data_IF_375978712534
#
_entry.id   IF_375978712534
#
_cell.length_a   1.000
_cell.length_b   1.000
_cell.length_c   1.000
_cell.angle_alpha   90.00
_cell.angle_beta   90.00
_cell.angle_gamma   90.00
#
_symmetry.space_group_name_H-M   'P 1'
#
loop_
_entity.id
_entity.type
_entity.pdbx_description
1 polymer ?
#
# COMPACT_ATOMS: atom_id res chain seq x y z
N UNK A 1 12.70 21.88 -6.98
CA UNK A 1 12.10 20.81 -7.96
C UNK A 1 10.60 21.33 -8.18
N UNK A 2 9.70 21.13 -8.94
CA UNK A 2 8.71 22.04 -9.30
C UNK A 2 7.82 20.33 -8.32
N UNK A 3 7.05 20.35 -7.63
CA UNK A 3 6.18 19.17 -7.44
C UNK A 3 5.57 18.71 -8.57
N UNK A 4 5.65 17.57 -9.24
CA UNK A 4 4.28 16.88 -9.92
C UNK A 4 2.79 17.16 -9.05
N UNK A 5 1.98 17.34 -10.14
CA UNK A 5 1.15 17.74 -10.19
C UNK A 5 0.17 16.62 -9.09
N UNK A 6 0.48 15.59 -9.65
CA UNK A 6 -0.07 14.28 -8.66
C UNK A 6 0.04 14.73 -6.77
N UNK A 7 0.81 15.73 -6.66
CA UNK A 7 1.19 15.69 -4.90
C UNK A 7 0.70 16.81 -4.70
N UNK A 8 0.16 17.81 -5.56
CA UNK A 8 -0.83 18.77 -5.14
C UNK A 8 -2.31 18.61 -5.28
N UNK A 9 -2.65 17.78 -6.29
CA UNK A 9 -4.08 17.34 -6.07
C UNK A 9 -4.89 16.66 -4.72
N UNK A 10 -5.91 16.93 -3.85
CA UNK A 10 -6.25 16.09 -3.18
C UNK A 10 -7.77 15.64 -3.44
N UNK A 11 -6.87 13.41 -3.90
CA UNK A 11 -7.63 12.77 -4.17
C UNK A 11 -8.75 12.64 -3.35
N UNK A 12 -9.08 12.94 -1.78
CA UNK A 12 -10.44 12.94 -1.32
C UNK A 12 -11.23 13.72 -1.97
N UNK A 13 -11.03 15.04 -2.41
CA UNK A 13 -11.90 15.87 -3.03
C UNK A 13 -12.06 15.61 -3.82
N UNK A 14 -11.21 15.08 -4.75
CA UNK A 14 -11.71 14.52 -6.16
C UNK A 14 -11.21 13.08 -6.82
N UNK A 15 -11.93 12.14 -5.75
CA UNK A 15 -12.10 10.97 -5.49
C UNK A 15 -11.94 10.33 -7.25
N UNK A 16 -12.72 10.68 -8.10
CA UNK A 16 -13.09 10.17 -9.85
C UNK A 16 -11.29 10.64 -10.44
N UNK A 17 -10.54 11.40 -9.94
CA UNK A 17 -9.13 11.92 -11.01
C UNK A 17 -8.11 10.37 -10.31
N UNK A 18 -8.96 9.48 -9.56
CA UNK A 18 -7.48 8.65 -8.87
C UNK A 18 -8.39 7.26 -10.11
N UNK A 19 -6.78 6.91 -10.26
CA UNK A 19 -6.94 5.57 -10.96
C UNK A 19 -6.41 4.74 -9.91
N UNK A 20 -6.98 3.28 -10.06
CA UNK A 20 -6.39 1.58 -9.51
C UNK A 20 -5.24 1.62 -10.05
N UNK A 21 -4.10 1.74 -9.81
CA UNK A 21 -2.82 0.99 -10.57
C UNK A 21 -2.81 0.08 -9.81
N UNK A 22 -1.86 -0.74 -10.82
CA UNK A 22 -1.20 -2.62 -10.43
C UNK A 22 -0.29 -2.12 -9.40
N UNK A 23 -0.66 -3.53 -8.28
CA UNK A 23 -0.16 -3.61 -7.15
C UNK A 23 0.02 -2.50 -6.19
N UNK A 24 1.58 -2.01 -5.68
CA UNK A 24 1.78 -0.80 -4.93
C UNK A 24 2.01 1.08 -5.39
N UNK A 25 1.29 0.56 -6.82
CA UNK A 25 1.26 2.23 -7.86
C UNK A 25 0.75 3.18 -7.04
N UNK A 26 1.52 4.23 -6.93
CA UNK A 26 0.83 5.68 -6.37
C UNK A 26 0.75 5.86 -5.18
N UNK A 27 1.12 4.83 -4.31
CA UNK A 27 0.93 5.01 -2.48
C UNK A 27 1.54 6.04 -2.25
N UNK A 28 2.89 6.53 -2.69
CA UNK A 28 3.52 7.88 -2.20
C UNK A 28 3.41 8.98 -3.08
N UNK A 29 2.41 8.99 -3.77
CA UNK A 29 2.02 9.95 -4.12
C UNK A 29 0.28 10.74 -3.96
N UNK A 30 -0.20 9.88 -4.11
CA UNK A 30 -1.73 10.02 -3.70
C UNK A 30 -2.02 10.86 -2.29
N UNK A 31 -2.61 12.25 -2.38
CA UNK A 31 -2.36 12.74 -1.21
C UNK A 31 -3.72 12.76 -0.63
N UNK A 32 -4.41 13.56 0.30
CA UNK A 32 -3.81 13.17 1.74
C UNK A 32 -3.43 11.54 1.89
N UNK A 33 -3.96 11.09 1.36
CA UNK A 33 -3.70 9.46 1.57
C UNK A 33 -2.07 9.14 2.24
N UNK A 34 -1.36 9.44 1.07
CA UNK A 34 0.06 9.14 1.83
C UNK A 34 0.39 9.42 2.66
N UNK A 35 0.49 11.21 3.36
CA UNK A 35 1.13 12.05 4.82
C UNK A 35 -0.27 11.18 6.14
N UNK A 36 -1.30 10.83 5.58
CA UNK A 36 -2.04 9.76 6.57
C UNK A 36 -1.35 8.47 7.15
N UNK A 37 -1.46 7.46 5.93
CA UNK A 37 -1.07 6.61 6.29
C UNK A 37 0.80 5.89 5.95
N UNK A 38 1.46 6.69 5.60
CA UNK A 38 3.00 6.37 5.82
C UNK A 38 3.77 6.40 6.92
N UNK A 39 3.49 7.42 8.02
CA UNK A 39 3.51 7.79 8.93
C UNK A 39 3.36 6.48 9.68
N UNK A 40 2.42 5.74 9.80
CA UNK A 40 2.10 4.34 10.28
C UNK A 40 2.36 2.78 10.00
N UNK A 41 3.47 3.44 9.15
CA UNK A 41 4.02 2.35 8.06
C UNK A 41 5.53 2.01 8.56
N UNK A 42 5.70 0.79 8.93
CA UNK A 42 6.66 0.07 9.81
C UNK A 42 7.26 -0.99 9.31
N UNK A 43 8.11 -1.70 9.11
CA UNK A 43 8.30 -3.04 9.67
C UNK A 43 9.93 -3.41 9.63
N UNK A 44 10.53 -2.64 10.64
CA UNK A 44 11.66 -3.16 11.18
C UNK A 44 11.83 -3.86 12.26
N UNK A 45 10.91 -4.56 12.79
CA UNK A 45 10.57 -5.57 13.82
C UNK A 45 9.66 -6.34 13.91
N UNK A 46 9.59 -7.45 14.05
CA UNK A 46 7.41 -7.93 14.27
C UNK A 46 7.26 -7.34 14.95
N UNK A 47 6.91 -6.37 16.10
CA UNK A 47 6.24 -5.74 17.17
C UNK A 47 5.86 -4.27 15.99
N UNK A 48 6.84 -3.54 15.51
CA UNK A 48 6.52 -2.70 14.76
C UNK A 48 6.04 -2.72 13.36
N UNK A 49 6.03 -3.99 12.80
CA UNK A 49 4.88 -4.88 11.96
C UNK A 49 3.93 -4.94 12.50
N UNK A 50 3.17 -5.45 13.62
CA UNK A 50 2.21 -5.73 14.26
C UNK A 50 1.47 -4.03 14.59
N UNK A 51 2.51 -2.95 15.13
CA UNK A 51 1.44 -2.01 15.03
C UNK A 51 1.12 -1.42 14.07
N UNK A 52 2.02 -1.04 13.22
CA UNK A 52 2.22 -0.48 12.00
C UNK A 52 0.74 -1.42 11.21
N UNK A 53 0.36 -3.04 11.03
CA UNK A 53 -0.13 -3.58 10.01
C UNK A 53 -1.92 -3.08 11.36
N UNK A 54 -1.85 -2.85 12.15
CA UNK A 54 -3.16 -2.93 13.45
C UNK A 54 -3.40 -1.41 12.99
N UNK A 55 -2.34 -0.45 12.98
CA UNK A 55 -2.98 1.42 12.78
C UNK A 55 -3.32 1.27 11.28
N UNK A 56 -2.92 0.58 10.17
CA UNK A 56 -3.28 0.73 9.16
C UNK A 56 -4.63 0.22 9.08
N UNK A 57 -5.23 -1.27 9.39
CA UNK A 57 -6.21 -1.53 9.39
C UNK A 57 -6.92 -0.91 10.15
N UNK A 58 -7.24 -0.31 11.04
CA UNK A 58 -8.02 0.64 11.65
C UNK A 58 -8.40 1.85 10.65
N UNK A 59 -7.31 2.19 10.05
CA UNK A 59 -7.18 3.69 9.13
C UNK A 59 -8.16 3.07 8.17
N UNK A 60 -7.98 1.80 7.65
CA UNK A 60 -9.05 1.34 6.78
C UNK A 60 -10.19 0.99 6.99
N UNK A 61 -10.50 0.93 8.22
CA UNK A 61 -11.89 0.87 8.66
C UNK A 61 -12.66 2.25 8.81
N UNK A 62 -11.59 3.03 9.14
CA UNK A 62 -11.88 4.37 9.31
C UNK A 62 -12.92 5.11 7.86
N UNK A 63 -11.81 4.62 6.76
CA UNK A 63 -12.54 5.22 5.40
C UNK A 63 -13.36 4.24 4.70
N UNK A 64 -13.68 3.06 5.11
CA UNK A 64 -14.87 2.17 4.96
C UNK A 64 -15.97 2.63 5.72
N UNK A 65 -15.83 2.97 6.86
CA UNK A 65 -17.13 3.67 7.27
C UNK A 65 -17.25 5.19 6.84
N UNK A 66 -16.42 6.11 6.49
CA UNK A 66 -16.61 7.16 5.72
C UNK A 66 -16.92 6.69 4.34
N UNK A 67 -17.32 5.85 3.80
CA UNK A 67 -17.37 6.17 2.23
C UNK A 67 -16.47 6.32 1.62
N UNK A 68 -15.26 6.50 1.90
CA UNK A 68 -13.84 6.88 1.04
C UNK A 68 -13.42 5.61 0.81
N UNK A 69 -13.55 5.55 -0.77
CA UNK A 69 -12.99 4.41 -1.58
C UNK A 69 -11.02 4.18 -1.77
N UNK A 70 -10.98 6.10 -2.13
CA UNK A 70 -9.98 5.90 -2.41
C UNK A 70 -8.97 5.92 -1.83
N UNK A 71 -8.98 6.45 -0.24
CA UNK A 71 -8.59 5.72 1.30
C UNK A 71 -8.14 4.61 1.37
N UNK A 72 -9.40 3.75 1.74
CA UNK A 72 -9.42 2.28 1.61
C UNK A 72 -8.60 1.11 0.53
N UNK A 73 -8.65 1.75 -0.56
CA UNK A 73 -7.45 1.30 -1.42
C UNK A 73 -6.46 1.62 -1.28
N UNK A 74 -6.13 3.16 -0.91
CA UNK A 74 -4.31 3.26 -0.43
C UNK A 74 -4.03 2.36 0.89
N UNK A 75 -5.12 2.28 2.03
CA UNK A 75 -4.50 1.57 3.07
C UNK A 75 -4.23 0.02 2.63
N UNK A 76 -5.09 -0.77 1.75
CA UNK A 76 -5.00 -1.79 0.77
C UNK A 76 -3.09 -2.10 0.27
N UNK A 77 -2.96 -0.95 0.15
CA UNK A 77 -1.84 -0.97 -0.89
C UNK A 77 -0.49 -0.48 0.25
N UNK A 78 -0.35 0.19 1.05
CA UNK A 78 0.56 -0.10 2.48
C UNK A 78 0.47 -1.21 2.67
N UNK A 79 -0.88 -2.08 3.13
CA UNK A 79 -0.70 -3.54 3.57
C UNK A 79 -0.12 -4.53 2.48
N UNK A 80 -0.31 -4.42 1.02
CA UNK A 80 0.55 -5.10 0.23
C UNK A 80 2.09 -4.31 0.12
N UNK A 81 2.37 -3.35 0.11
CA UNK A 81 3.92 -2.75 0.12
C UNK A 81 4.52 -3.52 1.85
N UNK A 82 3.61 -3.76 2.88
CA UNK A 82 4.56 -4.18 4.11
C UNK A 82 4.46 -5.28 4.02
N UNK A 83 3.86 -6.13 3.47
CA UNK A 83 4.23 -7.57 2.98
C UNK A 83 5.03 -7.99 1.74
N UNK A 84 5.35 -7.19 1.11
CA UNK A 84 5.91 -7.46 -0.02
C UNK A 84 7.23 -7.31 0.01
N UNK A 85 7.52 -5.82 1.05
CA UNK A 85 8.79 -5.24 1.50
C UNK A 85 9.65 -6.28 2.30
N UNK A 86 8.58 -6.80 3.69
CA UNK A 86 9.50 -7.29 4.50
C UNK A 86 9.56 -8.89 4.29
N UNK A 87 8.81 -9.09 3.26
CA UNK A 87 9.23 -10.62 2.20
C UNK A 87 10.81 -10.63 1.72
N UNK A 88 10.87 -9.32 0.70
CA UNK A 88 11.76 -9.24 0.45
C UNK A 88 13.44 -9.58 1.15
N UNK A 89 12.98 -8.73 2.36
CA UNK A 89 14.19 -9.14 3.51
C UNK A 89 14.11 -10.09 4.15
N UNK A 90 13.08 -11.02 4.32
CA UNK A 90 12.96 -12.65 4.35
C UNK A 90 13.60 -13.25 3.97
N UNK A 91 13.55 -13.10 2.47
CA UNK A 91 14.38 -13.96 1.44
C UNK A 91 15.83 -13.54 0.93
N UNK A 92 15.93 -12.21 1.06
CA UNK A 92 16.94 -11.46 0.42
C UNK A 92 17.58 -10.63 1.97
N UNK A 93 18.63 -11.59 2.51
CA UNK A 93 19.72 -10.27 3.40
C UNK A 93 20.10 -9.12 3.23
N UNK A 94 19.46 -8.23 3.86
CA UNK A 94 20.05 -6.74 3.67
C UNK A 94 18.88 -6.35 2.37
N UNK A 95 18.06 -7.40 2.23
CA UNK A 95 16.91 -6.83 1.00
C UNK A 95 17.24 -6.63 -0.40
N UNK A 96 18.77 -7.16 -0.54
CA UNK A 96 19.64 -6.94 -2.29
C UNK A 96 19.44 -7.83 -2.95
N UNK A 97 18.78 -7.65 -3.94
CA UNK A 97 18.89 -8.57 -4.84
C UNK A 97 19.51 -9.25 -5.77
N UNK A 98 20.86 -8.09 -5.78
CA UNK A 98 21.83 -8.52 -6.49
C UNK A 98 23.35 -8.12 -5.97
N UNK A 99 24.40 -8.78 -6.12
CA UNK A 99 25.41 -8.55 -5.62
C UNK A 99 26.47 -7.61 -5.94
N UNK A 100 27.72 -6.59 -5.62
CA UNK A 100 28.02 -5.20 -6.07
C UNK A 100 28.30 -5.32 -7.33
N UNK A 101 28.50 -6.80 -8.00
CA UNK A 101 29.05 -7.12 -9.51
C UNK A 101 27.76 -6.62 -10.26
N UNK A 102 26.57 -6.65 -10.03
CA UNK A 102 25.58 -6.72 -10.64
C UNK A 102 24.65 -8.28 -10.90
N UNK A 103 25.82 -9.18 -10.22
CA UNK A 103 24.92 -10.73 -10.28
C UNK A 103 23.56 -10.92 -9.65
N UNK A 104 22.53 -11.34 -10.06
CA UNK A 104 21.29 -11.79 -9.71
C UNK A 104 21.70 -12.68 -7.65
N UNK A 105 21.28 -12.35 -6.79
CA UNK A 105 21.17 -13.41 -5.73
C UNK A 105 19.68 -14.15 -6.04
N UNK A 106 20.01 -15.25 -5.69
CA UNK A 106 19.52 -16.35 -5.06
C UNK A 106 19.04 -16.11 -3.70
N UNK A 107 17.44 -16.36 -3.80
CA UNK A 107 16.52 -16.08 -3.17
C UNK A 107 16.84 -17.03 -1.80
N UNK A 108 16.87 -16.83 -0.58
CA UNK A 108 17.30 -17.60 0.51
C UNK A 108 16.16 -17.97 1.31
N UNK A 109 15.64 -19.32 1.60
CA UNK A 109 14.72 -19.75 2.18
C UNK A 109 14.63 -19.02 3.47
N UNK A 110 13.78 -17.88 3.86
CA UNK A 110 13.51 -17.61 5.63
C UNK A 110 15.07 -16.99 5.91
N UNK A 111 16.27 -16.30 5.45
CA UNK A 111 17.29 -15.62 6.00
C UNK A 111 17.10 -15.00 6.72
N UNK A 112 16.10 -14.01 6.65
CA UNK A 112 15.34 -13.52 8.24
C UNK A 112 13.98 -13.75 8.66
N UNK A 113 13.88 -14.83 9.74
CA UNK A 113 12.55 -15.30 10.42
C UNK A 113 11.49 -14.27 11.04
N UNK A 114 12.34 -12.89 11.55
CA UNK A 114 11.70 -11.71 11.55
C UNK A 114 10.81 -11.16 10.94
N UNK A 115 11.35 -10.70 9.99
CA UNK A 115 10.85 -10.07 8.53
C UNK A 115 9.55 -11.17 7.73
N UNK A 116 9.89 -12.72 7.74
CA UNK A 116 8.88 -13.34 7.60
C UNK A 116 7.74 -13.35 8.22
N UNK A 117 7.94 -13.17 9.93
CA UNK A 117 6.94 -13.03 10.81
C UNK A 117 6.25 -11.76 10.58
N UNK A 118 7.04 -10.49 10.32
CA UNK A 118 6.54 -9.67 9.92
C UNK A 118 5.66 -9.33 8.84
N UNK A 119 5.70 -9.90 7.40
CA UNK A 119 5.00 -9.79 6.13
C UNK A 119 4.07 -10.72 6.30
N UNK A 120 4.48 -11.62 7.15
CA UNK A 120 2.74 -12.84 7.91
C UNK A 120 1.76 -11.86 7.98
N UNK A 121 2.20 -10.63 9.23
CA UNK A 121 1.55 -9.94 9.36
C UNK A 121 0.61 -9.20 8.57
N UNK A 122 1.44 -8.21 7.92
CA UNK A 122 0.96 -7.81 6.98
C UNK A 122 0.01 -8.21 5.72
N UNK A 123 0.10 -9.63 5.83
CA UNK A 123 -0.27 -10.59 4.60
C UNK A 123 -1.36 -11.00 5.05
N UNK A 124 -1.90 -11.31 6.04
CA UNK A 124 -3.15 -11.24 7.22
C UNK A 124 -4.36 -10.67 6.88
N UNK A 125 -3.62 -8.78 7.07
CA UNK A 125 -4.62 -7.71 6.84
C UNK A 125 -4.91 -7.32 5.24
N UNK A 126 -3.96 -8.03 4.58
CA UNK A 126 -3.81 -7.55 3.51
C UNK A 126 -4.99 -8.81 2.71
N UNK A 127 -5.34 -9.47 3.19
CA UNK A 127 -5.70 -10.81 2.47
C UNK A 127 -7.63 -9.93 2.94
N UNK A 128 -7.31 -9.83 4.50
CA UNK A 128 -8.88 -9.10 4.98
C UNK A 128 -9.27 -8.31 4.22
N UNK A 129 -8.25 -7.38 3.77
CA UNK A 129 -9.41 -6.58 2.94
C UNK A 129 -9.82 -6.66 1.38
N UNK A 130 -9.25 -7.94 0.96
CA UNK A 130 -9.13 -8.11 -0.63
C UNK A 130 -10.43 -9.07 -0.53
N UNK A 131 -10.72 -9.91 0.66
CA UNK A 131 -12.09 -10.55 1.16
C UNK A 131 -13.21 -9.81 1.50
N UNK A 132 -12.60 -8.63 1.84
CA UNK A 132 -14.08 -7.19 2.06
C UNK A 132 -14.97 -6.93 0.98
N UNK A 133 -15.97 -7.69 0.86
CA UNK A 133 -17.10 -7.44 0.46
C UNK A 133 -17.40 -5.72 -0.34
N UNK A 134 -17.56 -5.24 0.97
CA UNK A 134 -17.71 -3.34 0.60
C UNK A 134 -16.20 -3.09 0.04
N UNK A 135 -15.56 -3.48 0.16
CA UNK A 135 -14.54 -3.23 -0.98
C UNK A 135 -14.11 -3.72 -2.35
N UNK A 136 -14.98 -4.85 -1.92
CA UNK A 136 -15.13 -5.12 -3.62
C UNK A 136 -16.38 -4.28 -4.71
N UNK A 137 -17.14 -4.25 -3.99
CA UNK A 137 -18.72 -3.66 -4.55
C UNK A 137 -17.73 -2.33 -4.73
N UNK A 138 -17.15 -1.34 -3.67
CA UNK A 138 -16.57 0.21 -4.16
C UNK A 138 -15.91 0.26 -5.19
N UNK A 139 -14.67 -0.91 -5.49
CA UNK A 139 -13.51 -1.20 -6.15
C UNK A 139 -14.67 -1.28 -7.80
N UNK A 140 -15.63 -2.09 -7.66
CA UNK A 140 -16.13 -2.20 -9.04
C UNK A 140 -16.74 -1.04 -9.50
N UNK A 141 -17.39 -0.37 -8.38
CA UNK A 141 -18.37 1.15 -8.55
C UNK A 141 -17.24 2.11 -9.11
N UNK A 142 -16.26 2.31 -8.71
CA UNK A 142 -15.06 3.46 -8.86
C UNK A 142 -14.67 3.04 -10.69
N UNK A 143 -14.38 1.38 -10.42
CA UNK A 143 -13.89 0.63 -12.13
C UNK A 143 -14.99 1.69 -13.12
N UNK A 144 -16.55 1.12 -12.86
CA UNK A 144 -17.48 1.78 -13.74
C UNK A 144 -17.68 3.40 -13.92
N UNK A 145 -16.97 4.47 -13.07
CA UNK A 145 -17.28 5.14 -13.79
C UNK A 145 -16.12 5.41 -14.42
N UNK A 146 -16.48 6.53 -15.90
CA UNK A 146 -15.32 6.85 -16.12
C UNK A 146 -14.76 8.25 -15.64
N UNK A 147 -13.07 7.89 -15.92
CA UNK A 147 -12.40 9.28 -15.35
C UNK A 147 -12.46 10.61 -16.18
N UNK A 148 -13.51 11.48 -15.71
CA UNK A 148 -13.46 12.99 -16.38
C UNK A 148 -12.00 13.30 -17.22
N UNK A 149 -12.33 13.97 -18.27
CA UNK A 149 -11.02 14.65 -18.85
C UNK A 149 -10.94 15.89 -18.36
N UNK A 150 -10.96 16.53 -17.50
CA UNK A 150 -10.14 17.25 -16.30
C UNK A 150 -9.46 16.50 -15.42
N UNK A 151 -9.19 15.59 -15.18
CA UNK A 151 -8.54 14.85 -14.64
C UNK A 151 -7.00 14.70 -15.23
N UNK A 152 -7.25 14.88 -16.61
CA UNK A 152 -5.79 15.30 -17.47
C UNK A 152 -5.14 16.43 -17.01
N UNK A 153 -5.48 17.48 -16.53
CA UNK A 153 -4.86 18.18 -16.35
C UNK A 153 -4.58 18.59 -15.08
N UNK A 154 -4.05 17.36 -14.46
CA UNK A 154 -4.15 17.24 -13.01
C UNK A 154 -3.15 16.34 -12.46
#
# INVERSE_FOLDING_TARGET
MPRSIEYATDFRARPECYQIGRGEAGVFKVQPYKSELLPLWSFKTPEAARASAAALWAQYEAYRVAGDFVGMDMARKYLQMGFTRAMRYAKFPGGRKLDPDGTPREPQQWADPAKREAALVFKAKWDAVRADPVYQERKAAHQAHARPSECDEV
#
